data_IF_020786844680
#
_entry.id   IF_020786844680
#
_cell.length_a   1.000
_cell.length_b   1.000
_cell.length_c   1.000
_cell.angle_alpha   90.00
_cell.angle_beta   90.00
_cell.angle_gamma   90.00
#
_symmetry.space_group_name_H-M   'P 1'
#
loop_
_entity.id
_entity.type
_entity.pdbx_description
1 polymer ?
#
# COMPACT_ATOMS: atom_id res chain seq x y z
N UNK A 1 6.85 -16.01 -11.53
CA UNK A 1 6.36 -15.05 -12.28
C UNK A 1 6.17 -13.57 -11.18
N UNK A 2 6.99 -12.99 -11.43
CA UNK A 2 6.67 -11.84 -10.54
C UNK A 2 5.55 -11.13 -10.67
N UNK A 3 4.35 -11.47 -9.94
CA UNK A 3 2.95 -10.39 -9.67
C UNK A 3 3.64 -9.34 -10.12
N UNK A 4 3.76 -8.49 -10.83
CA UNK A 4 4.05 -7.15 -10.50
C UNK A 4 3.00 -6.50 -9.84
N UNK A 5 2.85 -6.63 -9.11
CA UNK A 5 1.66 -5.80 -7.60
C UNK A 5 1.79 -4.42 -8.19
N UNK A 6 0.64 -3.80 -9.26
CA UNK A 6 0.36 -2.69 -9.83
C UNK A 6 0.35 -1.66 -8.52
N UNK A 7 1.35 -1.10 -8.02
CA UNK A 7 1.27 0.33 -7.29
C UNK A 7 0.45 1.33 -7.31
N UNK A 8 -0.38 1.66 -6.25
CA UNK A 8 -1.23 2.85 -6.48
C UNK A 8 0.05 4.31 -6.77
N UNK A 9 -0.20 5.03 -8.01
CA UNK A 9 0.44 6.01 -8.00
C UNK A 9 0.61 7.09 -6.64
N UNK A 10 1.74 7.07 -5.94
CA UNK A 10 1.30 8.80 -5.05
C UNK A 10 0.85 9.91 -5.53
N UNK A 11 0.27 10.30 -6.15
CA UNK A 11 -0.66 11.28 -6.43
C UNK A 11 -2.12 11.17 -6.74
N UNK A 12 -2.36 9.44 -6.90
CA UNK A 12 -4.07 8.69 -6.34
C UNK A 12 -3.61 9.04 -4.61
N UNK A 13 -3.06 8.62 -4.17
CA UNK A 13 -2.69 8.08 -2.55
C UNK A 13 -3.35 9.45 -2.05
N UNK A 14 -2.30 10.15 -2.61
CA UNK A 14 -2.63 12.06 -2.17
C UNK A 14 -4.07 12.18 -2.02
N UNK A 15 -4.76 12.34 -3.25
CA UNK A 15 -6.17 12.44 -3.44
C UNK A 15 -7.02 11.67 -3.05
N UNK A 16 -7.13 10.39 -2.72
CA UNK A 16 -7.35 9.61 -1.82
C UNK A 16 -7.92 9.65 -0.10
N UNK A 17 -6.44 10.13 0.50
CA UNK A 17 -6.50 10.51 1.41
C UNK A 17 -7.17 12.24 1.87
N UNK A 18 -6.88 12.89 0.68
CA UNK A 18 -7.75 14.61 0.49
C UNK A 18 -9.35 13.95 0.66
N UNK A 19 -9.99 13.29 -0.11
CA UNK A 19 -11.12 13.29 -0.07
C UNK A 19 -11.85 12.92 1.52
N UNK A 20 -11.14 11.81 1.96
CA UNK A 20 -11.25 11.80 3.74
C UNK A 20 -10.52 12.55 4.61
N UNK A 21 -10.46 13.97 3.96
CA UNK A 21 -9.89 14.93 5.11
C UNK A 21 -8.53 14.51 5.57
N UNK A 22 -7.41 13.71 5.29
CA UNK A 22 -6.12 13.59 5.72
C UNK A 22 -5.18 14.10 4.58
N UNK A 23 -4.90 15.20 5.12
CA UNK A 23 -3.60 16.06 4.27
C UNK A 23 -2.57 15.30 4.88
N UNK A 24 -1.77 15.20 3.33
CA UNK A 24 -0.09 14.78 3.36
C UNK A 24 0.61 15.24 2.64
N UNK A 25 1.80 15.51 2.44
CA UNK A 25 2.87 15.70 1.60
C UNK A 25 3.41 14.40 0.63
N UNK A 26 3.87 14.55 -0.42
CA UNK A 26 4.17 13.56 -1.51
C UNK A 26 5.43 12.65 0.27
N UNK A 27 6.27 12.94 0.74
CA UNK A 27 6.99 12.17 1.30
C UNK A 27 6.69 11.27 2.23
N UNK A 28 5.20 12.04 3.10
CA UNK A 28 4.47 11.46 3.85
C UNK A 28 3.63 9.96 3.42
N UNK A 29 3.29 10.77 1.79
CA UNK A 29 2.33 9.62 1.31
C UNK A 29 3.15 8.74 0.37
N UNK A 30 4.48 8.62 0.17
CA UNK A 30 5.61 7.56 0.15
C UNK A 30 5.37 6.37 1.30
N UNK A 31 6.07 7.06 2.11
CA UNK A 31 5.95 6.56 3.47
C UNK A 31 4.70 5.52 4.19
N UNK A 32 3.91 6.01 4.14
CA UNK A 32 2.26 5.58 4.00
C UNK A 32 2.14 4.57 2.92
N UNK A 33 2.57 4.39 1.53
CA UNK A 33 2.40 3.63 0.80
C UNK A 33 3.14 2.18 1.42
N UNK A 34 4.43 2.80 1.82
CA UNK A 34 5.46 1.75 1.40
C UNK A 34 4.92 0.64 2.24
N UNK A 35 4.98 1.09 3.82
CA UNK A 35 4.23 0.59 5.10
C UNK A 35 3.16 -0.33 4.69
N UNK A 36 2.05 0.08 3.98
CA UNK A 36 1.05 -0.46 3.36
C UNK A 36 1.45 -1.53 2.17
N UNK A 37 2.08 -1.75 2.03
CA UNK A 37 2.83 -2.54 0.81
C UNK A 37 3.69 -3.62 2.01
N UNK A 38 4.06 -3.59 2.54
CA UNK A 38 4.79 -4.32 3.58
C UNK A 38 3.91 -5.54 4.06
N UNK A 39 2.71 -4.28 4.87
CA UNK A 39 1.56 -5.26 5.71
C UNK A 39 1.21 -6.19 4.30
N UNK A 40 0.46 -5.81 3.39
CA UNK A 40 -0.01 -6.41 2.37
C UNK A 40 0.83 -8.09 1.83
N UNK A 41 2.18 -7.78 1.91
CA UNK A 41 2.98 -8.56 1.60
C UNK A 41 2.92 -9.54 2.96
N UNK A 42 2.61 -9.13 3.90
CA UNK A 42 2.63 -10.14 5.07
C UNK A 42 1.60 -10.72 5.10
N UNK A 43 0.30 -10.50 4.98
CA UNK A 43 -1.27 -11.00 5.21
C UNK A 43 -1.02 -12.10 4.21
N UNK A 44 -0.65 -12.06 2.91
CA UNK A 44 -0.53 -12.52 1.58
C UNK A 44 0.28 -13.89 1.97
N UNK A 45 1.64 -13.59 2.49
CA UNK A 45 2.17 -14.70 3.30
C UNK A 45 1.93 -15.59 4.30
N UNK A 46 1.35 -15.07 5.48
CA UNK A 46 0.34 -15.37 5.99
C UNK A 46 -0.79 -16.54 6.24
N UNK A 47 -1.25 -15.85 5.01
CA UNK A 47 -2.78 -16.85 4.18
C UNK A 47 -2.55 -17.87 3.18
N UNK A 48 -0.93 -17.45 2.35
CA UNK A 48 -0.55 -18.54 1.59
C UNK A 48 0.38 -20.02 2.77
N UNK A 49 1.18 -19.26 3.68
CA UNK A 49 1.46 -20.17 4.47
C UNK A 49 0.66 -21.28 5.58
N UNK A 50 -0.35 -21.03 5.23
CA UNK A 50 -1.64 -22.13 5.89
C UNK A 50 -1.11 -23.67 5.74
N UNK A 51 -0.45 -24.46 6.38
CA UNK A 51 -0.21 -25.95 6.20
C UNK A 51 -1.71 -26.39 5.29
N UNK A 52 -2.23 -26.97 4.90
CA UNK A 52 -3.07 -27.83 4.33
C UNK A 52 -3.04 -29.02 5.37
#
# INVERSE_FOLDING_TARGET
>A
MKNEVKRIPPEKAIALLKEDGIEVTAEQVKVILDFMYEIADIVVDQYLAKPV
#
